data_IF_290898106681
#
_entry.id   IF_290898106681
#
_cell.length_a   1.000
_cell.length_b   1.000
_cell.length_c   1.000
_cell.angle_alpha   90.00
_cell.angle_beta   90.00
_cell.angle_gamma   90.00
#
_symmetry.space_group_name_H-M   'P 1'
#
loop_
_entity.id
_entity.type
_entity.pdbx_description
1 polymer ?
#
# COMPACT_ATOMS: atom_id res chain seq x y z
N UNK A 1 4.11 -16.43 1.01
CA UNK A 1 4.67 -17.76 0.58
C UNK A 1 6.00 -17.18 -0.30
N UNK A 2 7.15 -17.64 0.02
CA UNK A 2 8.27 -17.32 -1.33
C UNK A 2 8.05 -18.64 -1.94
N UNK A 3 7.18 -18.28 -3.38
CA UNK A 3 7.07 -18.66 -4.44
C UNK A 3 8.10 -18.93 -5.61
N UNK A 4 8.77 -19.73 -5.95
CA UNK A 4 9.64 -19.36 -7.27
C UNK A 4 9.30 -18.78 -8.00
N UNK A 5 9.81 -18.00 -8.76
CA UNK A 5 9.26 -16.87 -9.80
C UNK A 5 8.77 -15.85 -9.40
N UNK A 6 8.68 -15.32 -8.12
CA UNK A 6 8.34 -14.37 -8.06
C UNK A 6 9.28 -12.81 -7.92
N UNK A 7 8.74 -11.88 -8.39
CA UNK A 7 9.79 -10.64 -8.64
C UNK A 7 9.27 -9.22 -7.67
N UNK A 8 8.12 -9.71 -7.41
CA UNK A 8 7.73 -8.69 -6.06
C UNK A 8 6.75 -9.94 -5.23
N UNK A 9 7.03 -8.74 -4.09
CA UNK A 9 6.30 -10.18 -2.18
C UNK A 9 5.68 -9.09 -2.16
N UNK A 10 4.24 -8.99 -1.80
CA UNK A 10 3.53 -8.13 -1.21
C UNK A 10 2.65 -8.83 0.18
N UNK A 11 3.17 -7.74 1.00
CA UNK A 11 2.72 -8.02 2.28
C UNK A 11 1.67 -7.13 2.50
N UNK A 12 0.62 -8.05 2.79
CA UNK A 12 -1.11 -7.52 2.69
C UNK A 12 -1.37 -7.10 4.46
N UNK A 13 -1.85 -6.43 4.50
CA UNK A 13 -2.84 -5.63 6.20
C UNK A 13 -3.45 -5.61 5.68
N UNK A 14 -4.68 -6.75 5.47
CA UNK A 14 -6.00 -6.98 5.18
C UNK A 14 -6.92 -6.22 6.17
N UNK A 15 -7.71 -5.62 4.95
CA UNK A 15 -8.74 -4.50 5.86
C UNK A 15 -10.05 -4.98 4.75
N UNK A 16 -10.48 -6.44 4.64
CA UNK A 16 -11.11 -6.73 3.57
C UNK A 16 -12.44 -6.01 3.86
N UNK A 17 -13.34 -5.64 4.96
CA UNK A 17 -14.06 -4.98 5.75
C UNK A 17 -14.51 -4.09 6.02
N UNK A 18 -15.51 -2.85 5.52
CA UNK A 18 -15.69 -1.44 5.53
C UNK A 18 -15.84 -1.54 7.54
N UNK A 19 -15.43 -2.05 7.85
CA UNK A 19 -16.41 -2.30 9.56
C UNK A 19 -15.36 -2.13 11.04
N UNK A 20 -14.09 -2.93 10.55
CA UNK A 20 -13.03 -3.04 11.26
C UNK A 20 -11.85 -1.93 10.86
N UNK A 21 -12.52 -0.92 11.34
CA UNK A 21 -10.54 0.04 11.16
C UNK A 21 -9.58 -0.68 12.29
N UNK A 22 -9.02 -1.46 12.01
CA UNK A 22 -7.91 -1.73 12.74
C UNK A 22 -7.18 -0.36 13.19
N UNK A 23 -6.56 -0.23 15.09
CA UNK A 23 -5.56 0.57 14.83
C UNK A 23 -4.13 0.89 14.42
N UNK A 24 -3.84 2.15 14.34
CA UNK A 24 -2.34 2.26 13.89
C UNK A 24 -1.24 1.26 14.11
N UNK A 25 -1.22 1.13 15.82
CA UNK A 25 -0.59 0.22 16.39
C UNK A 25 -0.97 -1.19 15.98
N UNK A 26 -2.01 -1.77 15.52
CA UNK A 26 -2.44 -2.98 14.80
C UNK A 26 -1.45 -3.65 13.29
N UNK A 27 -1.91 -2.21 12.99
CA UNK A 27 -1.19 -2.28 11.32
C UNK A 27 0.43 -2.01 11.70
N UNK A 28 0.64 -1.58 12.43
CA UNK A 28 2.19 -1.16 13.17
C UNK A 28 3.00 -2.80 13.28
N UNK A 29 1.91 -3.22 14.19
CA UNK A 29 2.90 -4.62 14.47
C UNK A 29 2.45 -5.85 13.82
N UNK A 30 1.32 -5.32 12.37
CA UNK A 30 1.42 -6.36 11.39
C UNK A 30 2.92 -6.25 10.35
N UNK A 31 3.05 -5.20 10.19
CA UNK A 31 4.08 -4.96 9.35
C UNK A 31 5.62 -4.61 9.83
N UNK A 32 5.85 -4.35 11.44
CA UNK A 32 7.03 -4.47 12.06
C UNK A 32 7.53 -5.30 12.32
N UNK A 33 7.04 -6.47 12.52
CA UNK A 33 7.76 -7.41 13.57
C UNK A 33 8.44 -8.70 12.70
N UNK A 34 9.96 -8.65 12.46
CA UNK A 34 10.95 -9.46 12.63
C UNK A 34 11.45 -9.31 10.86
N UNK A 35 10.92 -8.73 9.88
CA UNK A 35 10.79 -8.65 8.59
C UNK A 35 11.65 -7.69 7.99
N UNK A 36 13.34 -8.02 7.63
CA UNK A 36 13.95 -7.55 6.67
C UNK A 36 13.65 -8.10 5.58
N UNK A 37 13.11 -6.35 4.55
CA UNK A 37 13.14 -7.50 3.49
C UNK A 37 14.03 -7.00 2.85
N UNK A 38 14.31 -8.29 1.83
CA UNK A 38 15.84 -8.10 1.33
C UNK A 38 15.37 -7.47 -0.09
N UNK A 39 16.20 -6.41 0.29
CA UNK A 39 16.24 -5.87 -1.18
C UNK A 39 17.01 -6.07 -2.07
N UNK A 40 17.98 -7.12 -2.25
CA UNK A 40 18.50 -7.66 -2.84
C UNK A 40 17.88 -8.78 -4.11
N UNK A 41 16.60 -9.01 -3.81
CA UNK A 41 15.56 -9.71 -5.01
C UNK A 41 14.31 -9.62 -4.86
N UNK A 42 13.90 -8.56 -4.31
CA UNK A 42 12.09 -8.36 -4.39
C UNK A 42 11.94 -6.70 -4.12
N UNK A 43 11.29 -6.51 -4.88
CA UNK A 43 10.26 -5.06 -4.45
C UNK A 43 9.24 -5.11 -3.54
N UNK A 44 9.08 -5.01 -2.70
CA UNK A 44 8.64 -5.29 -1.07
C UNK A 44 7.21 -4.57 -1.25
N UNK A 45 6.12 -4.57 -1.55
CA UNK A 45 4.84 -4.40 -1.58
C UNK A 45 4.13 -3.80 -0.38
N UNK A 46 3.55 -3.28 -0.23
CA UNK A 46 2.93 -2.69 1.17
C UNK A 46 1.44 -1.91 0.75
N UNK A 47 0.33 -2.74 0.88
CA UNK A 47 -1.24 -2.34 1.13
C UNK A 47 -1.32 -1.70 2.09
N UNK A 48 -0.72 -0.38 1.96
CA UNK A 48 -0.79 1.21 3.27
C UNK A 48 -2.37 2.06 3.10
N UNK A 49 -2.74 2.30 3.89
CA UNK A 49 -3.83 3.31 4.22
C UNK A 49 -3.04 4.61 4.59
N UNK A 50 -2.10 4.88 5.36
CA UNK A 50 -2.15 5.64 5.85
C UNK A 50 -0.53 5.90 6.57
N UNK A 51 0.01 7.66 6.33
CA UNK A 51 1.52 7.70 6.24
C UNK A 51 2.01 7.39 7.47
N UNK A 52 2.03 6.74 8.60
CA UNK A 52 2.63 6.24 9.58
C UNK A 52 3.32 4.73 9.42
N UNK A 53 2.18 4.14 8.77
CA UNK A 53 2.71 2.94 8.26
C UNK A 53 3.14 2.73 7.06
N UNK A 54 3.49 3.75 6.04
CA UNK A 54 4.06 3.64 4.72
C UNK A 54 5.20 4.28 5.67
N UNK A 55 5.52 5.23 5.99
CA UNK A 55 6.94 5.34 6.58
C UNK A 55 7.55 4.38 7.78
N UNK A 56 6.87 3.55 7.87
CA UNK A 56 7.35 2.34 8.73
C UNK A 56 7.98 1.48 7.84
N UNK A 57 7.21 0.99 6.71
CA UNK A 57 7.24 0.33 5.84
C UNK A 57 8.56 0.54 5.11
N UNK A 58 8.79 2.04 4.63
CA UNK A 58 9.68 2.25 3.91
C UNK A 58 10.98 2.29 4.61
N UNK A 59 11.21 2.40 5.91
CA UNK A 59 12.14 2.32 6.95
C UNK A 59 12.55 0.85 7.08
N UNK A 60 11.80 -0.16 6.81
CA UNK A 60 12.40 -1.59 6.34
C UNK A 60 12.66 -1.96 5.21
N UNK A 61 13.08 -1.28 4.41
CA UNK A 61 13.88 -1.42 3.26
C UNK A 61 12.55 -1.71 2.09
N UNK A 62 11.17 -1.07 2.60
CA UNK A 62 10.31 -1.43 1.18
C UNK A 62 10.34 -0.34 0.42
N UNK A 63 10.52 -0.98 -0.86
CA UNK A 63 10.61 -0.24 -2.34
C UNK A 63 9.73 0.31 -2.88
N UNK A 64 8.36 -0.35 -2.75
CA UNK A 64 7.18 0.45 -3.73
C UNK A 64 5.75 0.29 -2.26
N UNK A 65 5.19 1.39 -2.60
CA UNK A 65 3.82 1.23 -1.87
C UNK A 65 2.75 0.70 -3.18
N UNK A 66 1.72 0.11 -2.57
CA UNK A 66 0.70 -0.09 -3.12
C UNK A 66 -0.90 0.43 -2.48
N UNK A 67 -1.09 1.92 -2.73
CA UNK A 67 -2.16 3.04 -2.15
C UNK A 67 -3.43 2.04 -3.10
N UNK A 68 -4.30 2.06 -2.08
CA UNK A 68 -5.66 1.06 -2.54
C UNK A 68 -6.70 2.79 -2.94
N UNK A 69 -6.65 3.65 -2.51
CA UNK A 69 -7.14 4.63 -2.60
C UNK A 69 -6.51 5.76 -3.25
N UNK A 70 -5.05 5.77 -3.89
CA UNK A 70 -4.42 6.93 -4.78
C UNK A 70 -4.37 8.14 -4.00
N UNK A 71 -4.05 7.70 -2.94
CA UNK A 71 -4.08 9.09 -2.09
C UNK A 71 -4.85 10.22 -1.86
N UNK A 72 -6.36 9.58 -2.15
CA UNK A 72 -7.53 10.34 -1.59
C UNK A 72 -7.65 10.27 -0.08
N UNK A 73 -7.43 9.19 0.60
CA UNK A 73 -7.50 9.09 2.34
C UNK A 73 -6.53 9.49 2.76
N UNK A 74 -5.42 9.10 2.28
CA UNK A 74 -3.95 10.38 2.99
C UNK A 74 -2.97 10.68 1.93
N UNK A 75 -2.89 12.05 1.66
CA UNK A 75 -2.24 12.14 0.60
C UNK A 75 -0.82 12.62 1.11
N UNK A 76 0.34 12.68 2.19
CA UNK A 76 1.04 12.47 2.80
C UNK A 76 1.92 11.61 2.20
N UNK A 77 1.49 10.15 1.77
CA UNK A 77 1.76 8.89 1.57
C UNK A 77 2.24 9.27 0.18
N UNK A 78 2.79 10.28 -0.54
CA UNK A 78 3.34 10.82 -1.56
C UNK A 78 4.16 11.60 -1.13
N UNK A 79 4.53 12.40 -0.29
CA UNK A 79 5.86 12.48 0.41
C UNK A 79 6.33 12.02 0.74
N UNK A 80 6.07 10.78 1.66
CA UNK A 80 7.26 9.90 2.14
C UNK A 80 7.81 8.83 1.09
N UNK A 81 6.56 8.18 -0.20
CA UNK A 81 7.00 7.65 -0.86
C UNK A 81 8.64 8.15 -1.92
N UNK A 82 8.19 9.96 -1.72
CA UNK A 82 9.39 10.56 -2.68
C UNK A 82 10.58 10.78 -1.94
N UNK A 83 10.16 10.33 -0.42
CA UNK A 83 11.64 10.70 0.29
C UNK A 83 12.12 9.70 0.59
N UNK A 84 11.66 8.63 0.16
CA UNK A 84 12.68 7.09 0.46
C UNK A 84 12.91 7.09 -1.08
N UNK A 85 12.56 7.49 -1.93
CA UNK A 85 12.74 7.27 -3.64
C UNK A 85 12.26 5.70 -3.85
N UNK A 86 11.17 5.85 -3.49
CA UNK A 86 10.29 4.55 -3.52
C UNK A 86 9.28 4.66 -4.84
N UNK A 87 8.84 3.13 -4.91
CA UNK A 87 7.74 3.31 -6.10
C UNK A 87 5.98 3.46 -5.44
N UNK A 88 5.13 3.95 -6.25
CA UNK A 88 3.56 3.54 -5.27
C UNK A 88 2.85 3.25 -6.96
N UNK A 89 2.10 2.51 -6.24
CA UNK A 89 0.80 1.45 -7.57
C UNK A 89 -0.62 2.65 -7.03
N UNK A 90 -0.83 3.07 -8.17
CA UNK A 90 -2.80 3.86 -7.40
C UNK A 90 -3.27 3.02 -7.84
N UNK A 91 -4.44 2.12 -7.03
CA UNK A 91 -5.32 1.39 -7.36
C UNK A 91 -6.62 2.75 -7.26
N UNK A 92 -7.66 2.43 -8.24
CA UNK A 92 -9.10 2.68 -8.66
C UNK A 92 -9.31 1.67 -7.37
N UNK A 93 -9.99 2.64 -6.78
CA UNK A 93 -10.76 2.62 -5.69
C UNK A 93 -12.42 2.76 -5.26
N UNK A 94 -13.22 2.51 -4.73
CA UNK A 94 -14.62 3.04 -4.68
C UNK A 94 -15.92 2.74 -4.07
N UNK A 95 -16.75 3.01 -3.41
CA UNK A 95 -18.13 2.28 -2.60
C UNK A 95 -18.59 1.71 -3.20
N UNK A 96 -18.43 0.98 -4.05
CA UNK A 96 -19.37 0.16 -4.95
C UNK A 96 -20.30 1.04 -5.90
N UNK A 97 -20.47 1.75 -5.52
CA UNK A 97 -21.98 2.74 -5.96
C UNK A 97 -21.18 3.25 -7.06
N UNK A 98 -22.05 3.53 -8.34
CA UNK A 98 -21.31 4.56 -9.40
C UNK A 98 -22.21 5.04 -10.04
N UNK A 99 -22.10 6.39 -10.74
CA UNK A 99 -22.91 7.22 -11.23
C UNK A 99 -23.12 7.25 -12.66
N UNK A 100 -21.68 6.97 -13.06
CA UNK A 100 -21.14 6.39 -14.60
C UNK A 100 -20.14 5.41 -14.84
N UNK A 101 -20.19 5.09 -16.53
CA UNK A 101 -19.48 3.78 -16.21
C UNK A 101 -17.65 3.93 -15.49
N UNK A 102 -17.68 2.41 -15.11
CA UNK A 102 -16.11 2.37 -14.64
C UNK A 102 -15.05 2.50 -15.39
N UNK A 103 -15.27 2.31 -16.40
CA UNK A 103 -13.71 2.42 -17.18
C UNK A 103 -13.67 4.31 -17.92
N UNK A 104 -14.70 4.97 -17.32
CA UNK A 104 -14.63 6.39 -17.87
C UNK A 104 -13.65 6.94 -16.39
N UNK A 105 -14.79 6.83 -15.48
CA UNK A 105 -13.96 6.70 -13.80
C UNK A 105 -12.70 6.25 -13.73
N UNK A 106 -12.23 5.20 -13.97
CA UNK A 106 -10.73 4.91 -14.46
C UNK A 106 -10.17 5.61 -15.18
N UNK A 107 -9.91 6.32 -16.07
CA UNK A 107 -9.80 6.91 -16.76
C UNK A 107 -9.26 8.54 -16.26
N UNK A 108 -10.54 9.00 -15.62
CA UNK A 108 -10.27 10.51 -15.01
C UNK A 108 -9.83 10.36 -13.21
N UNK A 109 -9.82 9.54 -13.05
CA UNK A 109 -9.20 9.63 -11.37
C UNK A 109 -8.68 9.16 -11.05
N UNK A 110 -7.75 8.08 -11.99
CA UNK A 110 -6.01 7.91 -12.19
C UNK A 110 -5.14 8.48 -12.80
#
# INVERSE_FOLDING_TARGET
>A
MMIEGVDIMISVVYLRDRVMKVSVDEELSRVVPGRSFDSSRYSSIQLIHIEVVTEAAMKLDATMINDQWAGHHDPHIFEIVAKYEGEIVLMHNGDGHRDESVVDEMLLYL
#
